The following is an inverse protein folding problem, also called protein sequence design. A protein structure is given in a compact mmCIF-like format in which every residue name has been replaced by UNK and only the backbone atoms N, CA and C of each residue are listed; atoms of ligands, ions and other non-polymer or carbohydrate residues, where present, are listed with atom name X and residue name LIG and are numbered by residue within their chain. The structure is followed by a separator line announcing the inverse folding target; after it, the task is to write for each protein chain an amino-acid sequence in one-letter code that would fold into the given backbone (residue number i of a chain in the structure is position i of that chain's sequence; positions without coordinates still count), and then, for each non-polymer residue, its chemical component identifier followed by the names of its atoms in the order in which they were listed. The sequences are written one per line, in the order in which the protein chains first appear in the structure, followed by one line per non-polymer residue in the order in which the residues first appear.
data_IF_446359100536
#
_entry.id   IF_446359100536
#
_cell.length_a   1.000
_cell.length_b   1.000
_cell.length_c   1.000
_cell.angle_alpha   90.00
_cell.angle_beta   90.00
_cell.angle_gamma   90.00
#
_symmetry.space_group_name_H-M   'P 1'
#
loop_
_entity.id
_entity.type
_entity.pdbx_description
1 polymer ?
#
# COMPACT_ATOMS: atom_id res chain seq x y z
N UNK A 1 -7.88 -19.74 -8.65
CA UNK A 1 -6.58 -19.03 -9.42
C UNK A 1 -6.48 -17.96 -9.01
N UNK A 2 -5.43 -17.08 -9.22
CA UNK A 2 -5.12 -15.51 -9.22
C UNK A 2 -5.06 -15.53 -10.44
N UNK A 3 -5.36 -14.29 -10.58
CA UNK A 3 -5.11 -13.55 -12.17
C UNK A 3 -3.76 -13.37 -12.79
N UNK A 4 -2.94 -13.35 -11.78
CA UNK A 4 -1.68 -12.74 -11.99
C UNK A 4 -0.84 -13.30 -10.61
N UNK A 5 -0.44 -14.53 -10.73
CA UNK A 5 0.30 -15.30 -9.49
C UNK A 5 1.77 -15.20 -9.46
N UNK A 6 2.47 -14.74 -10.62
CA UNK A 6 3.84 -14.45 -10.88
C UNK A 6 4.07 -13.23 -10.02
N UNK A 7 3.03 -12.27 -10.15
CA UNK A 7 3.44 -10.62 -9.30
C UNK A 7 4.00 -11.18 -7.80
N UNK A 8 4.50 -10.09 -7.20
CA UNK A 8 4.40 -9.88 -5.77
C UNK A 8 3.31 -10.16 -5.28
N UNK A 9 3.32 -9.95 -3.61
CA UNK A 9 2.19 -9.46 -3.08
C UNK A 9 2.18 -7.94 -2.59
N UNK A 10 1.60 -7.13 -1.90
CA UNK A 10 1.11 -5.81 -2.18
C UNK A 10 1.66 -5.39 -0.99
N UNK A 11 3.07 -4.78 -1.44
CA UNK A 11 3.52 -3.41 -0.49
C UNK A 11 3.06 -2.73 0.59
N UNK A 12 2.13 -2.16 -0.10
CA UNK A 12 1.50 -0.61 0.46
C UNK A 12 -0.05 -0.45 -0.85
N UNK A 13 -1.19 -0.63 -0.10
CA UNK A 13 -2.75 -0.64 -0.26
C UNK A 13 -2.96 1.06 -0.46
N UNK A 14 -3.22 1.85 -1.09
CA UNK A 14 -3.12 3.63 -1.26
C UNK A 14 -5.08 3.35 -1.98
N UNK A 15 -5.77 4.00 -0.74
CA UNK A 15 -7.15 4.70 -1.28
C UNK A 15 -7.37 5.87 -1.12
N UNK A 16 -7.67 6.65 -1.87
CA UNK A 16 -8.22 8.28 -2.48
C UNK A 16 -9.23 7.79 -1.54
N UNK A 17 -10.30 8.88 -1.24
CA UNK A 17 -12.03 9.70 -1.39
C UNK A 17 -12.38 9.09 0.28
N UNK A 18 -11.34 9.00 1.09
CA UNK A 18 -11.31 8.89 2.57
C UNK A 18 -12.06 7.66 2.91
N UNK A 19 -12.45 6.50 2.16
CA UNK A 19 -13.17 5.77 2.90
C UNK A 19 -12.50 4.50 3.26
N UNK A 20 -12.20 3.81 4.36
CA UNK A 20 -11.75 2.78 5.29
C UNK A 20 -12.12 1.71 4.46
N UNK A 21 -12.17 1.40 3.34
CA UNK A 21 -12.73 -0.12 3.33
C UNK A 21 -11.57 -0.34 1.84
N UNK A 22 -11.50 -1.51 1.69
CA UNK A 22 -10.66 -2.16 0.44
C UNK A 22 -11.71 -2.75 -0.67
N UNK A 23 -13.49 -2.71 -0.31
CA UNK A 23 -13.96 -2.87 -1.55
C UNK A 23 -13.52 -3.96 -2.20
N UNK A 24 -13.56 -5.20 -1.79
CA UNK A 24 -12.86 -6.60 -2.51
C UNK A 24 -12.32 -6.18 -3.39
N UNK A 25 -10.96 -5.55 -3.29
CA UNK A 25 -9.55 -5.29 -4.33
C UNK A 25 -8.67 -5.92 -3.55
N UNK A 26 -8.17 -7.13 -4.52
CA UNK A 26 -6.76 -7.91 -4.30
C UNK A 26 -7.18 -8.27 -2.78
N UNK A 27 -7.63 -8.70 -2.36
CA UNK A 27 -7.73 -9.38 -0.86
C UNK A 27 -6.83 -10.13 -0.27
N UNK A 28 -6.72 -11.22 -1.53
CA UNK A 28 -5.49 -12.10 -0.90
C UNK A 28 -3.97 -11.36 -0.95
N UNK A 29 -3.74 -10.93 -2.11
CA UNK A 29 -2.48 -9.89 -2.47
C UNK A 29 -2.32 -9.09 -1.43
N UNK A 30 -2.87 -8.05 -0.40
CA UNK A 30 -2.76 -7.12 0.18
C UNK A 30 -2.96 -7.84 1.69
N UNK A 31 -3.00 -9.31 2.47
CA UNK A 31 -2.98 -9.43 3.06
C UNK A 31 -2.31 -8.88 4.32
N UNK A 32 -1.43 -8.68 3.98
CA UNK A 32 0.31 -7.85 4.55
C UNK A 32 0.22 -6.44 4.49
N UNK A 33 -0.04 -6.18 2.97
CA UNK A 33 -0.03 -4.78 3.03
C UNK A 33 -0.72 -3.12 3.61
N UNK A 34 0.72 -2.49 3.80
CA UNK A 34 0.68 -1.31 4.26
C UNK A 34 -0.86 -0.69 3.72
N UNK A 35 -2.01 -0.49 4.80
CA UNK A 35 -3.14 0.42 4.08
C UNK A 35 -3.19 1.98 4.51
N UNK A 36 -2.75 2.57 3.52
CA UNK A 36 -3.14 4.38 3.48
C UNK A 36 -4.07 4.22 2.83
N UNK A 37 -4.67 5.08 3.85
CA UNK A 37 -6.26 6.16 3.71
C UNK A 37 -6.19 7.71 3.50
N UNK A 38 -6.71 8.13 1.97
CA UNK A 38 -6.25 9.55 2.13
C UNK A 38 -7.62 10.30 1.44
N UNK A 39 -8.21 11.82 2.11
CA UNK A 39 -9.21 11.89 2.13
C UNK A 39 -9.20 12.62 0.60
N UNK A 40 -8.43 12.96 -0.05
CA UNK A 40 -8.28 13.75 -1.20
C UNK A 40 -9.02 12.81 -2.22
N UNK A 41 -10.14 13.45 -3.11
CA UNK A 41 -10.99 12.57 -4.32
C UNK A 41 -9.76 12.38 -5.20
N UNK A 42 -9.91 11.50 -5.86
CA UNK A 42 -9.30 10.48 -7.10
C UNK A 42 -8.95 11.74 -8.37
N UNK A 43 -10.16 12.41 -8.57
CA UNK A 43 -9.77 13.91 -9.95
C UNK A 43 -8.60 14.56 -9.61
N UNK A 44 -8.82 14.86 -8.20
CA UNK A 44 -8.12 15.47 -7.45
C UNK A 44 -6.65 15.19 -6.83
N UNK A 45 -6.42 14.00 -7.31
CA UNK A 45 -4.92 13.48 -6.77
C UNK A 45 -4.24 13.28 -7.49
N UNK A 46 -2.91 13.81 -6.92
CA UNK A 46 -1.63 14.48 -7.71
C UNK A 46 -0.40 13.52 -7.40
N UNK A 47 0.73 13.92 -8.28
CA UNK A 47 2.18 13.43 -7.81
C UNK A 47 2.57 13.91 -6.36
N UNK A 48 1.86 15.17 -5.51
CA UNK A 48 1.86 15.22 -4.27
C UNK A 48 1.39 14.56 -3.08
N UNK A 49 0.34 14.42 -3.40
CA UNK A 49 -0.72 12.74 -2.70
C UNK A 49 0.12 11.82 -2.68
N UNK A 50 0.58 11.52 -3.53
CA UNK A 50 0.91 10.14 -4.13
C UNK A 50 2.75 9.83 -3.24
N UNK A 51 3.20 11.18 -3.00
CA UNK A 51 4.54 11.53 -2.48
C UNK A 51 4.32 11.27 -0.94
N UNK A 52 3.23 12.08 -0.53
CA UNK A 52 2.67 11.12 0.78
C UNK A 52 2.35 10.29 1.24
N UNK A 53 1.55 9.43 0.46
CA UNK A 53 1.54 8.06 0.72
C UNK A 53 2.49 7.33 0.82
N UNK A 54 3.70 7.40 0.41
CA UNK A 54 4.97 7.03 -0.08
C UNK A 54 5.90 6.88 1.08
N UNK A 55 5.56 8.87 1.46
CA UNK A 55 6.65 8.87 3.07
C UNK A 55 5.44 8.05 3.99
N UNK A 56 4.54 8.44 4.27
CA UNK A 56 3.55 7.91 4.92
C UNK A 56 4.35 6.46 5.59
N UNK A 57 4.18 5.45 4.62
CA UNK A 57 4.31 4.14 4.05
C UNK A 57 5.83 3.57 4.66
N UNK A 58 7.29 4.83 4.31
CA UNK A 58 8.02 4.54 4.82
C UNK A 58 8.76 4.95 6.51
N UNK A 59 7.80 5.49 6.71
CA UNK A 59 7.61 5.87 8.37
C UNK A 59 6.97 4.47 9.10
N UNK A 60 6.37 3.76 8.57
CA UNK A 60 5.79 2.79 9.61
C UNK A 60 6.59 1.97 9.47
N UNK A 61 7.12 1.20 11.05
CA UNK A 61 8.08 0.06 10.69
C UNK A 61 6.76 -1.37 11.03
N UNK A 62 7.38 -2.18 9.95
CA UNK A 62 6.41 -3.31 9.88
C UNK A 62 6.57 -4.08 11.37
N UNK A 63 5.67 -4.56 12.05
CA UNK A 63 5.19 -4.78 13.42
C UNK A 63 5.70 -6.06 13.58
N UNK A 64 5.34 -7.44 12.51
CA UNK A 64 5.81 -8.38 12.19
C UNK A 64 6.19 -8.80 11.13
N UNK A 65 7.24 -8.00 11.03
CA UNK A 65 8.51 -8.44 9.81
C UNK A 65 9.33 -7.46 9.61
N UNK A 66 10.55 -7.97 11.13
CA UNK A 66 11.97 -7.33 11.06
C UNK A 66 12.23 -8.20 9.85
N UNK A 67 12.06 -8.11 8.26
CA UNK A 67 13.18 -8.14 6.93
C UNK A 67 13.61 -7.09 7.66
N UNK A 68 15.31 -7.25 8.16
CA UNK A 68 16.86 -6.68 8.08
C UNK A 68 16.65 -6.30 6.47
N UNK A 69 16.18 -5.20 6.14
CA UNK A 69 16.60 -4.62 4.66
C UNK A 69 18.29 -4.92 5.08
N UNK A 70 19.08 -5.51 4.56
CA UNK A 70 20.48 -5.66 4.54
C UNK A 70 20.29 -5.99 3.28
N UNK A 71 20.84 -4.29 2.10
CA UNK A 71 21.11 -4.55 0.84
C UNK A 71 22.53 -5.58 0.67
N UNK A 72 22.42 -6.60 0.20
CA UNK A 72 23.73 -7.26 -0.22
C UNK A 72 24.31 -6.26 -1.14
N UNK A 73 25.39 -5.99 -0.50
CA UNK A 73 26.59 -5.49 -1.24
C UNK A 73 26.56 -6.15 -2.88
#
# INVERSE_FOLDING_TARGET
RLYVPELPDVDMFLRSSGERRISNFMLWQSSYAELIFQDVLWPDFTRKSMWEAIHEFGRRQRRFGAAEDAPLN
#
